data_IF_698924982786
#
_entry.id   IF_698924982786
#
_cell.length_a   1.000
_cell.length_b   1.000
_cell.length_c   1.000
_cell.angle_alpha   90.00
_cell.angle_beta   90.00
_cell.angle_gamma   90.00
#
_symmetry.space_group_name_H-M   'P 1'
#
loop_
_entity.id
_entity.type
_entity.pdbx_description
1 polymer ?
#
# COMPACT_ATOMS: atom_id res chain seq x y z
N UNK A 1 -0.28 2.44 -13.34
CA UNK A 1 0.58 3.05 -12.28
C UNK A 1 1.81 3.84 -12.36
N UNK A 2 2.01 5.10 -11.22
CA UNK A 2 3.32 5.87 -12.04
C UNK A 2 4.99 4.84 -11.34
N UNK A 3 5.71 5.71 -11.73
CA UNK A 3 7.24 5.11 -11.25
C UNK A 3 7.25 4.70 -9.86
N UNK A 4 7.10 6.01 -9.08
CA UNK A 4 7.00 5.94 -7.54
C UNK A 4 5.36 5.69 -7.02
N UNK A 5 5.07 4.44 -6.44
CA UNK A 5 3.69 4.01 -5.54
C UNK A 5 4.09 4.29 -3.96
N UNK A 6 2.87 5.30 -3.72
CA UNK A 6 3.14 4.97 -2.23
C UNK A 6 2.03 4.10 -1.44
N UNK A 7 2.16 3.28 -0.98
CA UNK A 7 1.28 2.40 -0.53
C UNK A 7 0.45 2.62 1.07
N UNK A 8 -0.58 3.65 1.02
CA UNK A 8 -0.92 4.00 2.65
C UNK A 8 -2.46 2.87 2.72
N UNK A 9 -2.72 3.08 4.36
CA UNK A 9 -3.82 3.12 4.50
C UNK A 9 -3.86 2.04 6.01
N UNK A 10 -4.79 1.70 6.68
CA UNK A 10 -5.03 1.49 8.18
C UNK A 10 -4.14 0.35 7.79
N UNK A 11 -4.03 -0.44 9.60
CA UNK A 11 -3.43 -1.50 9.78
C UNK A 11 -4.80 -2.37 9.39
N UNK A 12 -3.89 -3.63 8.83
CA UNK A 12 -4.73 -4.97 8.41
C UNK A 12 -5.61 -4.03 7.40
N UNK A 13 -5.63 -3.95 6.31
CA UNK A 13 -6.26 -3.31 5.06
C UNK A 13 -5.52 -4.36 3.82
N UNK A 14 -4.54 -5.22 4.06
CA UNK A 14 -3.99 -5.60 3.05
C UNK A 14 -2.94 -4.92 2.13
N UNK A 15 -2.18 -3.83 3.09
CA UNK A 15 -1.41 -2.82 2.26
C UNK A 15 0.03 -3.92 1.43
N UNK A 16 0.77 -4.57 2.35
CA UNK A 16 2.37 -5.36 1.92
C UNK A 16 1.60 -6.12 0.91
N UNK A 17 0.03 -7.09 1.14
CA UNK A 17 0.28 -7.99 0.28
C UNK A 17 -0.22 -7.18 -1.18
N UNK A 18 -0.71 -6.14 -1.31
CA UNK A 18 -0.68 -5.40 -2.26
C UNK A 18 0.23 -4.89 -2.90
N UNK A 19 1.17 -4.30 -1.93
CA UNK A 19 2.27 -3.77 -2.96
C UNK A 19 3.44 -5.13 -2.82
N UNK A 20 3.53 -6.20 -2.50
CA UNK A 20 4.51 -7.34 -3.11
C UNK A 20 3.34 -7.56 -4.52
N UNK A 21 2.00 -8.02 -4.74
CA UNK A 21 1.61 -8.16 -6.03
C UNK A 21 1.27 -7.67 -7.21
N UNK A 22 1.49 -5.72 -6.23
CA UNK A 22 1.45 -5.18 -7.87
C UNK A 22 3.20 -4.79 -8.41
N UNK A 23 4.27 -5.08 -7.51
CA UNK A 23 5.39 -5.02 -7.81
C UNK A 23 5.96 -6.13 -8.86
N UNK A 24 5.36 -7.50 -8.46
CA UNK A 24 5.82 -8.31 -9.63
C UNK A 24 4.65 -8.70 -11.01
N UNK A 25 3.49 -7.99 -10.51
CA UNK A 25 2.87 -7.57 -11.56
C UNK A 25 3.07 -6.71 -12.64
N UNK A 26 3.44 -5.89 -12.09
CA UNK A 26 4.16 -4.19 -13.21
C UNK A 26 5.65 -4.26 -13.31
N UNK A 27 6.45 -5.30 -12.85
CA UNK A 27 7.85 -5.96 -12.54
C UNK A 27 8.22 -4.29 -12.01
N UNK A 28 7.86 -4.09 -10.76
CA UNK A 28 9.16 -2.73 -10.22
C UNK A 28 10.40 -3.07 -9.96
N UNK A 29 11.44 -2.20 -10.11
CA UNK A 29 12.17 -2.11 -9.73
C UNK A 29 12.69 -2.83 -7.82
N UNK A 30 12.26 -2.26 -7.32
CA UNK A 30 12.70 -1.76 -6.07
C UNK A 30 11.23 -1.60 -5.19
N UNK A 31 10.96 -2.27 -3.98
CA UNK A 31 10.32 -2.62 -2.40
C UNK A 31 10.89 -2.37 -1.12
N UNK A 32 10.21 -0.48 -1.40
CA UNK A 32 10.78 -0.56 0.35
C UNK A 32 9.73 -0.47 1.66
N UNK A 33 9.97 -1.15 2.34
CA UNK A 33 9.11 -1.03 3.61
C UNK A 33 9.53 -0.12 4.32
N UNK A 34 8.87 0.66 4.77
CA UNK A 34 8.89 1.84 5.64
C UNK A 34 7.71 1.67 7.25
N UNK A 35 7.05 -0.09 7.44
CA UNK A 35 6.46 -0.54 8.06
C UNK A 35 7.91 -0.86 9.55
N UNK A 36 7.94 0.12 10.36
CA UNK A 36 8.79 0.16 11.43
C UNK A 36 8.62 -0.52 12.45
N UNK A 37 7.41 -1.02 12.30
CA UNK A 37 6.50 -1.94 13.82
C UNK A 37 6.65 -2.92 13.74
N UNK A 38 5.88 -3.33 12.06
CA UNK A 38 5.98 -5.04 11.81
C UNK A 38 6.35 -4.89 10.76
N UNK A 39 7.76 -5.68 10.29
CA UNK A 39 8.53 -5.85 9.40
C UNK A 39 7.28 -7.34 8.38
N UNK A 40 6.80 -6.98 7.78
CA UNK A 40 6.24 -7.82 6.86
C UNK A 40 6.90 -8.83 6.02
N UNK A 41 7.85 -8.24 5.43
CA UNK A 41 8.83 -9.01 4.28
C UNK A 41 10.09 -9.43 4.93
N UNK A 42 9.99 -10.00 5.77
CA UNK A 42 11.39 -10.58 6.62
C UNK A 42 11.33 -12.15 6.11
N UNK A 43 10.04 -12.43 5.10
CA UNK A 43 9.98 -14.09 4.97
C UNK A 43 10.79 -14.49 4.29
N UNK A 44 12.26 -15.65 4.80
CA UNK A 44 13.56 -16.17 3.25
C UNK A 44 12.41 -16.42 1.96
N UNK A 45 11.08 -17.29 2.17
CA UNK A 45 10.24 -17.29 0.53
C UNK A 45 10.35 -16.09 0.16
N UNK A 46 9.76 -14.80 0.61
CA UNK A 46 9.37 -13.70 0.04
C UNK A 46 10.60 -13.34 -0.58
N UNK A 47 12.15 -13.22 -0.29
CA UNK A 47 13.14 -12.72 -0.73
C UNK A 47 13.21 -13.60 -1.82
N UNK A 48 13.14 -15.43 -1.50
CA UNK A 48 13.43 -15.74 -2.91
C UNK A 48 12.61 -15.21 -4.13
N UNK A 49 11.11 -15.00 -3.94
CA UNK A 49 10.30 -14.21 -4.83
C UNK A 49 10.97 -12.97 -5.38
N UNK A 50 11.42 -12.63 -4.48
CA UNK A 50 11.83 -10.80 -4.80
C UNK A 50 13.19 -11.21 -6.00
N UNK A 51 13.98 -12.00 -5.42
CA UNK A 51 15.39 -12.56 -6.29
C UNK A 51 14.90 -13.17 -8.04
N UNK A 52 14.11 -13.67 -7.40
CA UNK A 52 13.73 -14.44 -9.25
C UNK A 52 12.92 -13.57 -10.09
N UNK A 53 12.23 -12.53 -9.54
CA UNK A 53 11.65 -11.39 -10.34
C UNK A 53 12.95 -9.94 -10.27
N UNK A 54 13.81 -10.16 -9.85
CA UNK A 54 15.03 -8.99 -10.18
C UNK A 54 14.11 -7.68 -9.28
N UNK A 55 13.19 -7.92 -8.36
CA UNK A 55 12.93 -6.62 -7.24
C UNK A 55 13.68 -6.55 -5.97
N UNK A 56 14.59 -5.24 -5.57
CA UNK A 56 15.34 -4.87 -4.73
C UNK A 56 14.22 -4.95 -3.67
N UNK A 57 14.50 -5.24 -2.79
CA UNK A 57 14.02 -4.76 -1.11
C UNK A 57 15.02 -4.08 -0.44
N UNK A 58 13.91 -2.97 0.32
CA UNK A 58 14.73 -2.14 0.99
C UNK A 58 14.00 -2.05 2.35
N UNK A 59 14.71 -2.65 3.17
CA UNK A 59 14.20 -2.39 4.57
C UNK A 59 14.49 -1.46 5.31
N UNK A 60 13.41 -0.92 6.07
CA UNK A 60 13.32 0.69 7.25
C UNK A 60 14.66 0.47 8.05
N UNK A 61 14.70 -1.12 8.93
CA UNK A 61 15.61 -0.97 9.63
C UNK A 61 17.00 -1.05 9.21
N UNK A 62 17.99 -0.89 10.32
CA UNK A 62 19.60 -1.13 10.23
C UNK A 62 19.53 -1.92 11.43
N UNK A 63 20.24 -3.45 10.99
CA UNK A 63 20.27 -4.57 12.09
C UNK A 63 20.75 -3.96 13.00
N UNK A 64 20.81 -3.98 13.93
CA UNK A 64 21.29 -3.56 15.83
C UNK A 64 20.42 -2.18 16.08
N UNK A 65 19.64 -1.63 15.77
CA UNK A 65 18.85 -0.68 16.40
C UNK A 65 17.53 -0.40 16.83
N UNK A 66 17.31 -1.78 17.44
CA UNK A 66 16.05 -1.81 17.46
C UNK A 66 15.25 -1.16 18.87
N UNK A 67 16.09 -0.31 19.77
CA UNK A 67 15.72 0.75 20.83
C UNK A 67 16.15 2.29 20.42
N UNK A 68 15.98 2.57 19.50
CA UNK A 68 16.00 4.08 19.20
C UNK A 68 14.60 4.67 19.18
N UNK A 69 14.43 5.56 19.89
CA UNK A 69 13.08 6.45 20.10
C UNK A 69 12.60 7.26 18.68
N UNK A 70 13.69 6.94 17.46
CA UNK A 70 13.59 7.86 16.55
C UNK A 70 13.64 6.57 14.81
N UNK A 71 12.60 6.67 14.32
CA UNK A 71 12.32 5.61 13.37
C UNK A 71 14.00 6.00 12.60
N UNK A 72 15.14 4.88 12.32
CA UNK A 72 15.60 5.10 11.58
C UNK A 72 15.22 4.72 10.22
N UNK A 73 14.75 5.13 9.30
CA UNK A 73 14.95 5.06 7.82
C UNK A 73 16.18 4.42 6.89
N UNK A 74 16.73 3.56 6.66
CA UNK A 74 17.57 3.15 5.40
C UNK A 74 18.22 4.59 4.81
N UNK A 75 19.20 5.20 4.22
CA UNK A 75 19.60 6.08 3.83
C UNK A 75 19.18 5.17 1.91
N UNK A 76 18.85 4.18 1.63
CA UNK A 76 18.85 3.70 0.92
C UNK A 76 17.05 3.97 0.28
N UNK A 77 16.42 4.19 0.95
CA UNK A 77 15.11 4.33 0.91
C UNK A 77 14.47 5.63 -0.06
N UNK A 78 15.71 6.24 -0.10
CA UNK A 78 15.97 7.46 -0.75
C UNK A 78 16.16 7.53 -1.83
N UNK A 79 17.13 6.20 -2.51
CA UNK A 79 17.45 6.28 -4.18
C UNK A 79 16.57 6.40 -5.07
N UNK A 80 15.09 5.76 -4.72
CA UNK A 80 14.27 6.18 -6.29
C UNK A 80 13.81 7.08 -6.24
N UNK A 81 13.94 8.12 -5.16
CA UNK A 81 13.37 9.52 -5.34
C UNK A 81 14.43 10.43 -6.20
N UNK A 82 15.60 9.82 -6.23
CA UNK A 82 16.74 10.54 -6.93
C UNK A 82 17.08 10.11 -8.40
N UNK A 83 16.54 8.80 -8.26
CA UNK A 83 17.28 8.44 -10.15
C UNK A 83 15.82 7.79 -10.57
N UNK A 84 15.30 9.28 -11.75
CA UNK A 84 14.56 8.94 -12.42
C UNK A 84 14.15 7.56 -13.62
N UNK A 85 15.30 6.60 -13.44
CA UNK A 85 14.92 5.32 -14.36
C UNK A 85 14.52 4.33 -13.12
N UNK A 86 14.51 4.16 -12.11
CA UNK A 86 13.86 3.20 -10.98
C UNK A 86 12.37 3.66 -10.47
N UNK A 87 11.75 2.40 -11.02
CA UNK A 87 10.81 2.39 -10.44
C UNK A 87 10.32 1.47 -8.89
N UNK A 88 9.05 2.10 -7.88
CA UNK A 88 9.72 1.93 -6.48
C UNK A 88 8.17 1.95 -6.20
N UNK A 89 7.75 0.99 -5.36
CA UNK A 89 6.53 0.39 -4.11
C UNK A 89 7.09 1.12 -2.83
N UNK A 90 6.79 1.73 -2.25
CA UNK A 90 6.90 2.36 -0.76
C UNK A 90 5.44 1.89 0.37
N UNK A 91 5.78 0.67 1.18
CA UNK A 91 4.92 0.20 1.98
C UNK A 91 4.64 0.91 3.37
N UNK A 92 3.80 1.36 3.57
CA UNK A 92 3.96 2.59 4.54
C UNK A 92 3.28 1.52 5.80
N UNK A 93 3.58 1.48 7.11
CA UNK A 93 3.22 1.02 8.63
C UNK A 93 1.51 1.75 8.19
N UNK A 94 0.48 0.68 8.73
CA UNK A 94 -0.44 1.49 8.78
C UNK A 94 -1.22 1.74 10.41
N UNK A 95 0.20 1.64 10.87
CA UNK A 95 -0.32 2.82 12.70
C UNK A 95 -0.96 4.35 12.23
N UNK A 96 -1.16 4.46 13.48
CA UNK A 96 -1.27 6.38 13.77
C UNK A 96 -0.14 7.25 13.20
N UNK A 97 0.91 7.13 13.53
CA UNK A 97 2.08 7.82 12.91
C UNK A 97 2.52 7.05 11.82
N UNK A 98 2.35 6.38 10.84
CA UNK A 98 2.71 5.46 9.25
C UNK A 98 3.10 6.97 8.55
N UNK A 99 2.17 7.34 8.67
CA UNK A 99 2.84 8.66 7.44
C UNK A 99 3.60 9.96 7.48
N UNK A 100 4.30 10.04 9.07
CA UNK A 100 5.23 10.69 9.83
C UNK A 100 6.52 10.50 9.11
N UNK A 101 6.50 9.23 8.59
CA UNK A 101 8.01 8.63 8.13
C UNK A 101 8.27 9.26 6.77
N UNK A 102 6.99 9.48 6.08
CA UNK A 102 7.56 10.11 4.86
C UNK A 102 8.22 12.01 4.82
N UNK A 103 7.68 12.37 5.88
CA UNK A 103 8.06 13.76 6.11
C UNK A 103 10.08 14.21 6.09
N UNK A 104 10.72 12.98 6.25
CA UNK A 104 12.17 13.06 6.10
C UNK A 104 12.16 13.09 4.24
N UNK A 105 11.59 12.80 3.85
CA UNK A 105 11.90 12.94 2.38
C UNK A 105 10.75 13.76 1.42
N UNK A 106 10.39 14.46 2.09
CA UNK A 106 9.01 14.94 1.22
C UNK A 106 8.95 16.34 0.55
N UNK A 107 10.24 16.72 0.57
CA UNK A 107 10.89 17.77 -0.18
C UNK A 107 11.55 17.20 -1.87
N UNK A 108 12.03 16.28 -1.59
CA UNK A 108 11.99 15.25 -2.88
C UNK A 108 11.12 14.47 -3.46
N UNK A 109 10.20 14.30 -2.78
CA UNK A 109 8.90 14.04 -3.13
C UNK A 109 7.78 14.78 -3.85
N UNK A 110 7.72 16.01 -3.41
CA UNK A 110 7.32 16.97 -3.84
C UNK A 110 7.48 17.41 -5.57
N UNK A 111 8.92 17.45 -5.55
CA UNK A 111 9.79 17.58 -6.92
C UNK A 111 9.49 16.28 -8.12
N UNK A 112 8.49 15.13 -7.83
CA UNK A 112 8.71 14.29 -8.77
C UNK A 112 6.87 14.08 -9.08
N UNK A 113 7.20 14.69 -10.02
CA UNK A 113 5.70 14.41 -10.82
C UNK A 113 5.01 13.06 -11.56
N UNK A 114 5.96 11.96 -11.72
CA UNK A 114 5.47 10.93 -11.58
C UNK A 114 4.95 9.76 -10.01
N UNK A 115 4.45 10.64 -9.40
CA UNK A 115 4.29 9.42 -7.83
C UNK A 115 2.66 9.49 -8.00
N UNK A 116 2.67 8.60 -7.25
CA UNK A 116 1.23 8.02 -6.68
C UNK A 116 1.34 7.82 -5.25
N UNK A 117 0.03 8.27 -4.48
CA UNK A 117 0.08 7.85 -2.99
C UNK A 117 -1.49 6.84 -2.89
N UNK A 118 -1.61 5.94 -2.71
CA UNK A 118 -2.72 5.42 -3.31
C UNK A 118 -3.30 4.74 -1.68
N UNK A 119 -4.84 4.78 -1.25
CA UNK A 119 -4.88 4.52 -0.05
C UNK A 119 -5.79 3.15 0.35
N UNK A 120 -5.03 2.08 0.81
CA UNK A 120 -6.30 0.83 0.74
C UNK A 120 -7.11 0.33 1.73
N UNK A 121 -8.14 0.58 1.37
CA UNK A 121 -9.66 0.49 2.05
C UNK A 121 -10.54 -1.24 2.01
N UNK A 122 -9.95 -1.56 3.47
CA UNK A 122 -11.45 -2.72 3.23
C UNK A 122 -12.31 -2.43 4.35
N UNK A 123 -13.64 -2.10 4.14
CA UNK A 123 -14.31 -1.89 4.87
C UNK A 123 -14.96 -2.47 5.77
N UNK A 124 -14.29 -3.92 6.10
CA UNK A 124 -14.51 -4.66 6.88
C UNK A 124 -13.55 -4.66 7.80
N UNK A 125 -12.75 -3.31 8.25
CA UNK A 125 -12.15 -3.34 9.11
C UNK A 125 -12.82 -1.85 9.91
N UNK A 126 -13.32 -1.45 11.68
CA UNK A 126 -13.90 -0.54 12.34
C UNK A 126 -13.41 0.73 11.92
N UNK A 127 -12.25 0.78 11.69
CA UNK A 127 -11.64 2.20 11.17
C UNK A 127 -11.85 2.47 9.83
N UNK A 128 -12.51 1.69 8.81
CA UNK A 128 -12.65 2.26 7.57
C UNK A 128 -13.89 1.51 7.16
N UNK A 129 -14.90 1.56 7.66
CA UNK A 129 -15.92 0.92 8.06
C UNK A 129 -17.46 1.61 6.94
N UNK A 130 -16.86 2.65 6.86
CA UNK A 130 -17.91 3.84 6.21
C UNK A 130 -17.13 5.17 5.52
N UNK A 131 -17.83 6.23 4.51
CA UNK A 131 -17.52 6.77 4.23
C UNK A 131 -16.82 7.73 5.03
N UNK A 132 -17.12 8.23 6.15
CA UNK A 132 -16.83 9.37 7.08
C UNK A 132 -15.00 8.71 7.61
N UNK A 133 -15.42 7.77 8.43
CA UNK A 133 -13.87 7.27 8.66
C UNK A 133 -13.67 7.16 7.52
N UNK A 134 -13.41 6.62 6.79
CA UNK A 134 -12.35 6.72 5.74
C UNK A 134 -11.67 8.14 5.37
N UNK A 135 -12.72 9.27 5.06
CA UNK A 135 -11.97 10.44 4.74
C UNK A 135 -11.10 10.88 6.01
N UNK A 136 -11.72 10.64 7.27
CA UNK A 136 -11.01 11.56 8.55
C UNK A 136 -9.31 10.78 8.61
N UNK A 137 -9.69 9.34 8.49
CA UNK A 137 -8.38 8.43 8.39
C UNK A 137 -7.31 8.92 6.98
N UNK A 138 -7.57 9.23 5.90
CA UNK A 138 -6.97 10.13 4.79
C UNK A 138 -6.70 11.43 5.20
N UNK A 139 -7.36 12.10 5.57
CA UNK A 139 -6.89 13.79 6.30
C UNK A 139 -6.33 13.78 7.33
N UNK A 140 -6.20 12.39 7.69
CA UNK A 140 -5.00 12.43 8.98
C UNK A 140 -3.98 12.19 8.28
N UNK A 141 -4.01 10.88 7.31
CA UNK A 141 -2.28 10.47 6.72
C UNK A 141 -1.98 12.03 6.25
N UNK A 142 -2.79 12.63 5.34
CA UNK A 142 -2.35 14.02 4.58
C UNK A 142 -1.48 14.64 5.47
N UNK A 143 -2.14 15.10 6.74
CA UNK A 143 -1.48 15.80 7.98
C UNK A 143 -0.36 15.46 8.51
N UNK A 144 0.03 14.44 8.79
CA UNK A 144 0.95 13.92 8.82
C UNK A 144 2.24 13.86 7.77
N UNK A 145 1.87 12.96 6.55
CA UNK A 145 2.68 13.23 5.84
C UNK A 145 2.93 14.03 4.60
N UNK A 146 2.42 15.43 5.08
CA UNK A 146 2.08 16.41 4.13
C UNK A 146 2.42 16.02 2.60
N UNK A 147 1.67 15.34 2.40
CA UNK A 147 1.19 14.59 0.89
C UNK A 147 -0.05 14.10 0.96
N UNK A 148 -0.77 14.27 -0.41
CA UNK A 148 -2.15 14.04 -0.92
C UNK A 148 -2.28 12.88 -1.67
N UNK A 149 -3.13 12.28 -0.92
CA UNK A 149 -3.79 10.86 -1.40
C UNK A 149 -4.12 11.09 -2.70
N UNK A 150 -3.71 10.22 -4.18
CA UNK A 150 -3.81 10.62 -5.11
C UNK A 150 -4.60 9.47 -5.79
N UNK A 151 -5.63 8.35 -5.07
CA UNK A 151 -6.21 7.26 -5.38
C UNK A 151 -6.52 6.59 -4.31
N UNK A 152 -7.67 5.93 -4.39
CA UNK A 152 -8.22 4.61 -3.57
C UNK A 152 -8.06 2.87 -4.47
N UNK A 153 -7.66 1.80 -3.45
CA UNK A 153 -7.41 0.77 -3.90
C UNK A 153 -8.84 -0.22 -2.65
N UNK A 154 -9.98 -0.24 -3.67
CA UNK A 154 -10.59 -1.39 -3.24
C UNK A 154 -10.24 -2.36 -2.48
N UNK A 155 -10.15 -2.88 -1.44
CA UNK A 155 -9.59 -4.06 -0.83
C UNK A 155 -10.26 -4.84 0.29
N UNK A 156 -11.62 -4.67 0.17
CA UNK A 156 -12.98 -5.35 0.63
C UNK A 156 -12.67 -6.51 0.62
N UNK A 157 -12.74 -7.11 1.57
CA UNK A 157 -12.77 -8.88 1.45
C UNK A 157 -12.36 -9.50 3.17
N UNK A 158 -12.90 -10.74 2.80
CA UNK A 158 -13.10 -11.70 4.18
C UNK A 158 -12.48 -12.93 3.80
N UNK A 159 -11.27 -12.63 3.18
CA UNK A 159 -10.61 -13.52 2.81
C UNK A 159 -11.01 -14.98 1.80
N UNK A 160 -10.53 -15.90 1.78
CA UNK A 160 -11.55 -16.96 1.29
C UNK A 160 -12.95 -17.09 1.29
N UNK A 161 -13.19 -16.57 2.01
CA UNK A 161 -15.52 -16.57 2.07
C UNK A 161 -15.66 -14.91 1.87
N UNK A 162 -14.84 -14.23 0.35
CA UNK A 162 -15.43 -12.96 -0.02
C UNK A 162 -16.20 -13.17 -1.27
N UNK A 163 -17.64 -12.96 -1.56
CA UNK A 163 -18.29 -12.77 -2.01
C UNK A 163 -18.10 -11.48 -3.13
N UNK A 164 -18.62 -11.68 -4.27
CA UNK A 164 -18.35 -10.09 -5.37
C UNK A 164 -19.07 -9.37 -4.94
N UNK A 165 -20.56 -9.41 -4.26
CA UNK A 165 -21.22 -8.60 -3.40
C UNK A 165 -20.65 -7.96 -2.46
N UNK A 166 -19.74 -7.90 -1.91
CA UNK A 166 -18.97 -7.68 -0.64
C UNK A 166 -17.80 -6.67 -1.30
N UNK A 167 -17.43 -7.12 -2.35
CA UNK A 167 -16.01 -6.45 -3.03
C UNK A 167 -17.09 -5.12 -3.65
N UNK A 168 -18.29 -5.32 -3.89
CA UNK A 168 -19.27 -4.11 -4.66
C UNK A 168 -19.43 -3.40 -3.68
N UNK A 169 -20.38 -3.72 -2.52
CA UNK A 169 -20.43 -2.83 -1.34
C UNK A 169 -19.18 -1.95 -0.65
N UNK A 170 -17.71 -2.33 -0.84
CA UNK A 170 -16.65 -2.34 -0.46
C UNK A 170 -16.67 -0.62 -1.55
N UNK A 171 -17.09 -0.79 -3.32
CA UNK A 171 -16.78 0.18 -4.28
C UNK A 171 -18.24 0.60 -3.82
N UNK A 172 -19.20 1.07 -3.92
CA UNK A 172 -19.75 1.50 -3.52
C UNK A 172 -19.56 3.08 -2.31
N UNK A 173 -18.90 2.64 -1.65
CA UNK A 173 -18.37 3.24 -0.50
C UNK A 173 -17.73 3.84 -0.74
N UNK A 174 -16.55 3.26 -1.19
CA UNK A 174 -15.41 4.11 -2.06
C UNK A 174 -15.97 5.22 -3.11
N UNK A 175 -16.80 5.05 -3.79
CA UNK A 175 -17.46 5.54 -4.94
C UNK A 175 -18.06 7.07 -4.56
N UNK A 176 -18.64 7.15 -3.22
CA UNK A 176 -18.82 8.24 -2.74
C UNK A 176 -17.76 8.74 -1.91
N UNK A 177 -16.79 8.66 -1.27
CA UNK A 177 -15.57 8.91 -0.91
C UNK A 177 -14.89 9.62 -2.20
N UNK A 178 -14.57 9.09 -3.21
CA UNK A 178 -13.92 9.42 -4.65
C UNK A 178 -14.75 10.67 -5.06
N UNK A 179 -16.17 10.53 -5.01
CA UNK A 179 -16.67 11.45 -5.22
C UNK A 179 -16.75 13.23 -4.60
N UNK A 180 -16.35 12.66 -3.33
CA UNK A 180 -16.69 13.98 -2.38
C UNK A 180 -15.05 14.17 -2.11
N UNK A 181 -13.52 13.73 -2.19
CA UNK A 181 -12.07 13.76 -2.01
C UNK A 181 -11.77 14.03 -3.69
N UNK A 182 -12.71 14.07 -4.84
CA UNK A 182 -12.19 14.32 -6.39
C UNK A 182 -10.87 13.26 -6.64
N UNK A 183 -11.43 12.40 -6.02
CA UNK A 183 -9.79 10.73 -6.51
C UNK A 183 -10.39 9.94 -7.23
N UNK A 184 -9.65 9.32 -7.93
CA UNK A 184 -10.37 7.88 -8.44
C UNK A 184 -10.31 7.01 -7.82
N UNK A 185 -11.03 6.01 -8.11
CA UNK A 185 -10.80 4.19 -7.65
C UNK A 185 -9.77 3.99 -8.66
N UNK A 186 -8.25 3.53 -8.30
CA UNK A 186 -7.60 2.99 -8.81
C UNK A 186 -7.62 1.62 -9.31
N UNK A 187 -7.55 0.68 -8.40
CA UNK A 187 -7.24 -0.28 -8.42
C UNK A 187 -8.61 -1.47 -7.41
N UNK A 188 -9.33 -2.28 -8.12
CA UNK A 188 -10.19 -3.13 -6.96
C UNK A 188 -9.31 -4.32 -6.68
N UNK A 189 -8.90 -5.06 -5.76
CA UNK A 189 -8.36 -6.39 -5.51
C UNK A 189 -9.35 -7.74 -5.26
N UNK A 190 -9.10 -8.27 -6.20
CA UNK A 190 -9.79 -9.72 -6.13
C UNK A 190 -8.85 -10.94 -5.91
N UNK A 191 -8.79 -11.55 -5.07
CA UNK A 191 -8.19 -13.34 -4.99
C UNK A 191 -7.86 -13.92 -6.13
N UNK A 192 -6.71 -14.56 -6.58
CA UNK A 192 -6.99 -14.79 -7.87
C UNK A 192 -8.02 -16.37 -8.03
N UNK A 193 -8.35 -16.70 -6.53
CA UNK A 193 -8.97 -18.36 -6.24
C UNK A 193 -10.55 -17.39 -6.95
N UNK A 194 -10.69 -16.20 -7.21
CA UNK A 194 -12.07 -16.08 -7.26
C UNK A 194 -12.14 -15.22 -8.46
N UNK A 195 -13.44 -16.55 -9.28
CA UNK A 195 -13.84 -16.05 -10.55
C UNK A 195 -14.82 -15.13 -10.89
N UNK A 196 -14.85 -13.47 -10.32
CA UNK A 196 -15.99 -12.48 -9.76
C UNK A 196 -16.12 -12.29 -11.88
N UNK A 197 -17.44 -11.78 -12.25
CA UNK A 197 -17.61 -11.60 -13.62
C UNK A 197 -17.84 -10.01 -13.29
N UNK A 198 -18.44 -9.40 -12.44
CA UNK A 198 -18.20 -8.06 -12.60
C UNK A 198 -16.97 -7.15 -12.97
N UNK A 199 -17.24 -6.03 -13.55
CA UNK A 199 -16.44 -4.93 -14.46
C UNK A 199 -16.49 -3.84 -13.06
N UNK A 200 -15.31 -3.99 -12.48
CA UNK A 200 -15.22 -2.71 -11.16
C UNK A 200 -14.58 -1.71 -11.87
N UNK A 201 -15.08 -0.14 -11.20
CA UNK A 201 -14.85 1.07 -11.60
C UNK A 201 -13.27 1.00 -11.28
N UNK A 202 -12.22 0.04 -10.34
CA UNK A 202 -11.12 0.31 -10.62
C UNK A 202 -10.24 -0.91 -11.50
N UNK A 203 -8.94 -0.85 -11.84
CA UNK A 203 -8.31 -2.07 -12.41
C UNK A 203 -8.33 -3.01 -11.61
N UNK A 204 -8.93 -4.25 -12.35
CA UNK A 204 -8.78 -5.24 -11.37
C UNK A 204 -7.46 -5.99 -11.11
N UNK A 205 -6.86 -6.32 -9.69
CA UNK A 205 -5.36 -6.54 -8.90
C UNK A 205 -5.94 -8.39 -9.02
N UNK A 206 -5.51 -9.08 -9.56
CA UNK A 206 -5.50 -10.48 -9.05
C UNK A 206 -4.76 -10.93 -7.85
N UNK A 207 -5.38 -11.21 -6.92
CA UNK A 207 -3.96 -11.07 -6.06
C UNK A 207 -3.79 -12.61 -5.19
N UNK A 208 -2.36 -12.64 -5.20
CA UNK A 208 -1.54 -14.24 -5.04
C UNK A 208 -1.33 -13.97 -3.32
N UNK A 209 -1.98 -14.60 -2.30
CA UNK A 209 -1.59 -14.73 -0.56
C UNK A 209 -0.23 -15.33 -0.99
N UNK A 210 1.03 -14.13 -0.64
CA UNK A 210 2.42 -13.92 -0.54
C UNK A 210 2.91 -13.91 1.04
N UNK A 211 2.57 -13.33 1.66
CA UNK A 211 3.35 -12.07 2.38
C UNK A 211 2.15 -13.03 3.84
N UNK A 212 0.50 -13.54 4.11
CA UNK A 212 -0.23 -14.32 4.89
C UNK A 212 0.09 -15.64 5.00
N UNK A 213 1.13 -16.52 3.83
CA UNK A 213 1.19 -17.74 4.23
C UNK A 213 1.27 -18.36 5.51
N UNK A 214 2.04 -17.65 6.26
CA UNK A 214 2.70 -18.27 7.69
C UNK A 214 1.54 -18.61 8.87
N UNK A 215 0.35 -17.04 8.48
CA UNK A 215 -0.54 -16.99 9.69
C UNK A 215 -2.19 -17.93 9.38
N UNK A 216 -2.25 -18.65 8.24
CA UNK A 216 -2.93 -20.04 8.44
C UNK A 216 -2.32 -21.57 7.86
#
# INVERSE_FOLDING_TARGET
MKRITIIAGHYGSGKSEISVNLALNKKIDYIVDLDIINPYFRSRALNEVFEENNIKLIESTIEGMLNSDMPYVSGAAAVPFVQDHISAIYDLGGTENGGRVLIQFVDRIKKIEDIDMLYVVNIFRPETADKDKIIKAIQKLEGESQLRVTGLINNTNLMHLTTEEEVLLGEQVLDEVSKELNIPIVYTVVEETHDFEHQFKGERIKLSRLVARKWL
#
